data_IF_646475353860
#
_entry.id   IF_646475353860
#
_cell.length_a   1.000
_cell.length_b   1.000
_cell.length_c   1.000
_cell.angle_alpha   90.00
_cell.angle_beta   90.00
_cell.angle_gamma   90.00
#
_symmetry.space_group_name_H-M   'P 1'
#
loop_
_entity.id
_entity.type
_entity.pdbx_description
1 polymer ?
#
# COMPACT_ATOMS: atom_id res chain seq x y z
N UNK A 1 47.66 19.66 21.12
CA UNK A 1 47.28 20.48 20.24
C UNK A 1 48.13 20.37 18.57
N UNK A 2 49.66 20.63 18.76
CA UNK A 2 50.48 20.74 17.42
C UNK A 2 50.16 19.12 17.06
N UNK A 3 50.08 18.16 17.80
CA UNK A 3 50.20 16.74 17.14
C UNK A 3 48.88 16.20 16.39
N UNK A 4 47.56 16.84 16.59
CA UNK A 4 46.52 16.71 16.21
C UNK A 4 46.53 17.10 15.23
N UNK A 5 46.76 18.79 14.88
CA UNK A 5 46.07 19.46 13.78
C UNK A 5 47.10 18.55 12.62
N UNK A 6 48.53 18.43 12.79
CA UNK A 6 49.74 17.53 12.03
C UNK A 6 48.86 16.09 11.04
N UNK A 7 48.24 15.96 12.21
CA UNK A 7 47.52 14.48 11.86
C UNK A 7 46.30 14.86 10.87
N UNK A 8 45.59 15.71 11.25
CA UNK A 8 44.22 15.91 10.37
C UNK A 8 44.71 16.77 9.06
N UNK A 9 45.32 17.68 8.91
CA UNK A 9 46.06 18.06 7.66
C UNK A 9 46.45 16.87 6.63
N UNK A 10 47.45 15.99 7.61
CA UNK A 10 47.77 14.64 6.53
C UNK A 10 46.53 14.15 5.56
N UNK A 11 45.61 13.10 6.71
CA UNK A 11 44.00 13.17 6.25
C UNK A 11 43.66 13.76 5.31
N UNK A 12 43.47 14.91 5.67
CA UNK A 12 42.97 15.91 4.61
C UNK A 12 44.01 16.50 3.00
N UNK A 13 44.76 15.60 3.05
CA UNK A 13 45.49 15.76 1.74
C UNK A 13 45.54 14.95 1.00
N UNK A 14 45.30 13.77 2.07
CA UNK A 14 45.16 12.10 1.56
C UNK A 14 44.02 12.08 0.79
N UNK A 15 43.03 12.84 1.47
CA UNK A 15 41.88 12.59 0.65
C UNK A 15 41.48 13.41 -0.78
N UNK A 16 42.20 14.38 -0.52
CA UNK A 16 41.72 15.09 -1.69
C UNK A 16 42.90 15.00 -3.01
N UNK A 17 43.81 13.88 -2.52
CA UNK A 17 44.71 12.95 -3.53
C UNK A 17 43.36 11.92 -4.35
N UNK A 18 42.74 11.67 -3.42
CA UNK A 18 41.94 10.33 -3.78
C UNK A 18 40.92 10.74 -4.87
N UNK A 19 40.25 11.98 -4.28
CA UNK A 19 39.33 12.61 -5.12
C UNK A 19 39.99 13.20 -6.32
N UNK A 20 41.45 14.03 -6.63
CA UNK A 20 42.08 14.70 -7.44
C UNK A 20 42.29 12.85 -8.44
N UNK A 21 42.64 11.91 -8.47
CA UNK A 21 42.72 10.62 -9.26
C UNK A 21 41.49 10.04 -9.23
N UNK A 22 40.25 9.84 -9.24
CA UNK A 22 38.78 9.45 -9.50
C UNK A 22 38.20 10.29 -10.28
N UNK A 23 38.70 11.82 -10.27
CA UNK A 23 38.05 12.46 -11.05
C UNK A 23 38.87 12.97 -12.69
N UNK A 24 40.20 12.13 -12.30
CA UNK A 24 41.01 12.57 -13.33
C UNK A 24 40.49 11.28 -14.31
N UNK A 25 39.90 9.60 -14.29
CA UNK A 25 39.63 8.34 -14.93
C UNK A 25 38.08 8.37 -15.01
N UNK A 26 37.57 9.44 -14.87
CA UNK A 26 36.06 9.67 -15.28
C UNK A 26 35.74 9.99 -16.97
N UNK A 27 36.82 11.06 -17.42
CA UNK A 27 37.02 11.56 -18.78
C UNK A 27 37.79 11.07 -19.85
N UNK A 28 37.53 9.74 -20.22
CA UNK A 28 38.12 9.01 -21.13
C UNK A 28 36.87 8.21 -22.38
N UNK A 29 36.14 9.01 -22.86
CA UNK A 29 35.34 8.32 -24.01
C UNK A 29 36.40 7.97 -25.25
N UNK A 30 36.23 6.76 -25.57
CA UNK A 30 37.04 5.97 -26.65
C UNK A 30 36.91 6.95 -28.19
N UNK A 31 37.33 7.22 -28.87
CA UNK A 31 37.47 7.93 -30.44
C UNK A 31 36.80 7.23 -31.31
N UNK A 32 35.41 8.08 -31.79
CA UNK A 32 35.06 7.59 -33.13
C UNK A 32 35.62 7.45 -34.40
N UNK A 33 35.77 6.25 -35.32
CA UNK A 33 36.22 6.90 -36.60
C UNK A 33 35.20 5.94 -37.99
N UNK A 34 35.10 6.92 -38.64
CA UNK A 34 34.40 6.68 -40.30
C UNK A 34 33.45 6.05 -40.56
N UNK A 35 32.71 6.50 -41.27
CA UNK A 35 31.05 6.64 -42.36
C UNK A 35 30.94 5.18 -43.05
N UNK A 36 29.61 4.69 -43.12
CA UNK A 36 29.00 4.14 -44.53
C UNK A 36 27.69 3.75 -44.08
N UNK A 37 27.01 3.93 -45.02
CA UNK A 37 25.17 4.21 -45.60
C UNK A 37 24.28 3.46 -44.98
N UNK A 38 23.17 3.85 -44.62
CA UNK A 38 21.99 3.55 -44.81
C UNK A 38 21.33 2.36 -44.57
N UNK A 39 20.69 1.89 -43.41
CA UNK A 39 19.07 1.75 -43.34
C UNK A 39 18.84 1.67 -41.83
N UNK A 40 17.27 2.16 -41.74
CA UNK A 40 16.66 2.23 -40.80
C UNK A 40 16.08 0.99 -39.97
N UNK A 41 17.02 0.92 -38.96
CA UNK A 41 16.71 -0.72 -38.03
C UNK A 41 16.37 0.24 -36.51
N UNK A 42 15.47 -0.37 -35.86
CA UNK A 42 14.83 0.29 -35.25
C UNK A 42 15.49 -0.10 -33.35
N UNK A 43 15.60 1.52 -32.89
CA UNK A 43 15.88 1.50 -31.36
C UNK A 43 15.66 0.08 -30.25
N UNK A 44 15.88 -0.52 -30.38
CA UNK A 44 15.38 -1.67 -29.34
C UNK A 44 15.86 -0.85 -28.07
N UNK A 45 14.75 -0.45 -26.62
CA UNK A 45 15.32 0.03 -25.81
C UNK A 45 16.34 -1.00 -25.06
N UNK A 46 17.60 0.02 -24.60
CA UNK A 46 18.80 -1.30 -23.45
C UNK A 46 17.89 -1.66 -22.04
N UNK A 47 16.78 -0.66 -21.78
CA UNK A 47 15.90 -1.11 -20.42
C UNK A 47 15.66 -2.35 -19.99
N UNK A 48 14.95 -3.07 -21.54
CA UNK A 48 14.80 -4.58 -21.51
C UNK A 48 15.79 -5.37 -21.48
N UNK A 49 17.02 -4.83 -21.63
CA UNK A 49 17.87 -5.94 -21.22
C UNK A 49 18.48 -6.06 -19.91
N UNK A 50 18.49 -5.11 -19.08
CA UNK A 50 19.15 -5.32 -17.76
C UNK A 50 17.80 -5.69 -16.91
N UNK A 51 16.52 -5.19 -17.44
CA UNK A 51 15.45 -5.97 -16.48
C UNK A 51 15.46 -7.02 -16.51
N UNK A 52 15.71 -7.48 -18.06
CA UNK A 52 15.65 -9.38 -18.66
C UNK A 52 16.85 -10.12 -16.78
N UNK A 53 18.16 -9.59 -17.37
CA UNK A 53 19.04 -9.71 -16.26
C UNK A 53 19.19 -9.99 -15.01
N UNK A 54 18.44 -8.82 -14.24
CA UNK A 54 17.73 -8.70 -12.78
C UNK A 54 16.62 -9.69 -12.67
N UNK A 55 16.27 -10.01 -13.22
CA UNK A 55 14.96 -11.21 -13.31
C UNK A 55 15.69 -12.15 -13.33
N UNK A 56 16.68 -12.84 -14.30
CA UNK A 56 17.29 -13.91 -14.23
C UNK A 56 18.08 -13.67 -13.08
N UNK A 57 18.87 -13.12 -12.28
CA UNK A 57 19.58 -13.15 -11.39
C UNK A 57 18.63 -13.71 -9.71
N UNK A 58 17.44 -12.97 -9.72
CA UNK A 58 16.30 -13.24 -8.79
C UNK A 58 16.22 -14.34 -8.90
N UNK A 59 15.68 -15.22 -9.69
CA UNK A 59 15.00 -16.49 -10.10
C UNK A 59 16.39 -17.15 -9.61
N UNK A 60 17.60 -17.02 -10.49
CA UNK A 60 18.50 -18.01 -9.97
C UNK A 60 18.61 -17.96 -8.41
N UNK A 61 18.78 -16.85 -7.44
CA UNK A 61 19.05 -16.93 -5.98
C UNK A 61 17.53 -17.41 -5.84
N UNK A 62 16.63 -17.79 -6.58
CA UNK A 62 15.12 -18.88 -5.56
C UNK A 62 15.90 -19.81 -6.26
N UNK A 63 16.80 -20.74 -7.00
CA UNK A 63 16.86 -21.72 -7.34
C UNK A 63 17.53 -23.11 -6.63
N UNK A 64 18.40 -21.90 -5.38
CA UNK A 64 19.30 -22.86 -4.39
C UNK A 64 18.34 -23.27 -3.31
N UNK A 65 16.72 -22.84 -3.16
CA UNK A 65 16.18 -23.09 -2.73
C UNK A 65 14.86 -24.45 -3.08
N UNK A 66 14.96 -24.33 -4.20
CA UNK A 66 13.59 -25.35 -5.47
C UNK A 66 14.34 -26.83 -5.56
N UNK A 67 13.54 -27.56 -5.32
CA UNK A 67 12.01 -27.59 -4.62
C UNK A 67 12.05 -26.93 -3.26
N UNK A 68 10.92 -26.29 -2.77
CA UNK A 68 10.90 -26.08 -1.58
C UNK A 68 9.10 -26.36 -0.69
N UNK A 69 8.93 -26.78 0.14
CA UNK A 69 8.29 -27.06 0.73
C UNK A 69 7.75 -26.98 2.36
N UNK A 70 6.91 -26.43 2.53
CA UNK A 70 6.17 -26.69 3.89
C UNK A 70 4.98 -27.11 4.66
N UNK A 71 4.03 -26.24 5.52
CA UNK A 71 2.99 -26.61 5.79
C UNK A 71 1.58 -25.88 5.33
N UNK A 72 2.15 -24.94 4.36
CA UNK A 72 1.27 -23.71 3.69
C UNK A 72 1.17 -23.54 2.37
N UNK A 73 2.64 -23.34 1.90
CA UNK A 73 3.39 -23.92 0.38
C UNK A 73 4.21 -24.89 -0.23
N UNK A 74 3.77 -25.45 -1.36
CA UNK A 74 4.88 -25.62 -1.67
C UNK A 74 5.32 -25.11 -3.45
N UNK A 75 7.08 -24.86 -3.70
CA UNK A 75 7.25 -24.55 -4.81
C UNK A 75 8.31 -25.38 -5.43
N UNK A 76 8.37 -24.80 -6.57
CA UNK A 76 9.40 -25.68 -7.82
C UNK A 76 9.87 -24.43 -9.13
N UNK A 77 10.56 -24.54 -9.57
CA UNK A 77 10.56 -23.91 -10.71
C UNK A 77 10.45 -24.27 -12.01
N UNK A 78 9.42 -23.76 -12.70
CA UNK A 78 8.92 -24.24 -14.42
C UNK A 78 10.39 -23.53 -15.01
N UNK A 79 10.96 -24.32 -15.81
CA UNK A 79 11.68 -24.26 -16.83
C UNK A 79 10.95 -23.91 -18.38
N UNK A 80 9.53 -24.25 -17.89
CA UNK A 80 9.02 -23.81 -19.43
C UNK A 80 8.13 -22.34 -19.62
N UNK A 81 7.92 -21.80 -18.65
CA UNK A 81 7.54 -20.43 -18.32
C UNK A 81 8.49 -19.71 -17.48
N UNK A 82 10.11 -20.04 -17.58
CA UNK A 82 10.81 -19.10 -16.44
C UNK A 82 10.13 -18.43 -15.82
N UNK A 83 9.45 -18.88 -14.47
CA UNK A 83 8.81 -18.94 -13.19
C UNK A 83 8.80 -19.68 -12.51
N UNK A 84 8.81 -19.25 -11.14
CA UNK A 84 8.40 -19.99 -9.44
C UNK A 84 7.11 -20.25 -9.90
N UNK A 85 7.00 -21.55 -9.32
CA UNK A 85 5.03 -22.08 -9.34
C UNK A 85 5.07 -22.33 -7.69
N UNK A 86 4.32 -21.55 -7.11
CA UNK A 86 3.70 -21.71 -5.91
C UNK A 86 2.35 -22.53 -5.88
N UNK A 87 2.63 -23.72 -5.35
CA UNK A 87 1.45 -24.57 -4.92
C UNK A 87 0.77 -24.30 -3.43
N UNK A 88 -0.07 -23.60 -3.12
CA UNK A 88 -1.17 -23.11 -2.34
C UNK A 88 -2.15 -24.26 -1.85
N UNK A 89 -1.07 -24.64 -0.11
CA UNK A 89 -1.52 -25.65 0.80
C UNK A 89 -3.00 -25.08 1.36
N UNK A 90 -2.80 -24.02 2.06
CA UNK A 90 -3.44 -23.21 3.12
C UNK A 90 -4.28 -21.95 2.25
N UNK A 91 -4.98 -21.41 2.99
CA UNK A 91 -5.56 -19.87 2.60
C UNK A 91 -4.48 -19.23 3.12
N UNK A 92 -3.40 -19.39 3.66
CA UNK A 92 -2.07 -18.23 4.29
C UNK A 92 -1.40 -18.47 3.32
N UNK A 93 -1.33 -19.17 2.09
CA UNK A 93 0.33 -19.85 1.54
C UNK A 93 0.68 -18.75 0.97
N UNK A 94 0.09 -17.86 0.16
CA UNK A 94 0.77 -16.23 -0.16
C UNK A 94 1.54 -15.95 0.77
N UNK A 95 1.04 -15.28 1.70
CA UNK A 95 1.37 -14.50 2.68
C UNK A 95 2.39 -15.31 3.28
N UNK A 96 2.69 -16.46 3.69
CA UNK A 96 3.76 -17.54 3.72
C UNK A 96 4.71 -17.35 3.38
N UNK A 97 4.77 -17.46 1.75
CA UNK A 97 5.16 -17.17 0.82
C UNK A 97 6.20 -15.43 0.50
N UNK A 98 5.46 -14.75 0.78
CA UNK A 98 5.76 -13.76 1.52
C UNK A 98 6.95 -13.15 2.31
N UNK A 99 6.92 -14.07 3.45
CA UNK A 99 6.78 -13.84 4.80
C UNK A 99 8.71 -14.44 4.65
N UNK A 100 8.53 -16.01 3.44
CA UNK A 100 9.58 -16.58 3.21
C UNK A 100 10.83 -16.16 2.09
N UNK A 101 10.20 -15.63 1.24
CA UNK A 101 10.61 -14.79 0.66
C UNK A 101 11.94 -13.47 0.97
N UNK A 102 11.20 -12.78 2.19
CA UNK A 102 11.83 -11.49 2.89
C UNK A 102 12.82 -12.19 3.65
N UNK A 103 12.26 -13.77 4.52
CA UNK A 103 13.65 -13.93 5.30
C UNK A 103 14.52 -14.73 4.28
N UNK A 104 14.70 -14.96 3.62
CA UNK A 104 15.53 -15.61 2.68
C UNK A 104 16.42 -14.56 1.66
N UNK A 105 16.13 -13.20 1.75
CA UNK A 105 16.33 -12.05 1.02
C UNK A 105 16.21 -11.76 -0.30
N UNK A 106 15.14 -12.43 -0.90
CA UNK A 106 14.27 -12.16 -2.12
C UNK A 106 13.01 -11.20 -1.95
N UNK A 107 12.83 -10.30 -1.52
CA UNK A 107 11.55 -9.56 -1.28
C UNK A 107 10.74 -9.30 -2.87
N UNK A 108 11.59 -9.21 -4.16
CA UNK A 108 11.79 -8.79 -5.40
C UNK A 108 10.87 -10.05 -5.88
N UNK A 109 10.36 -11.19 -5.40
CA UNK A 109 9.91 -11.98 -5.82
C UNK A 109 8.32 -12.09 -5.10
N UNK A 110 8.10 -11.09 -3.71
CA UNK A 110 6.46 -10.90 -3.23
C UNK A 110 6.02 -10.29 -4.54
N UNK A 111 4.41 -11.29 -4.86
CA UNK A 111 3.52 -10.58 -5.33
C UNK A 111 3.72 -10.15 -6.83
N UNK A 112 4.93 -10.44 -7.31
CA UNK A 112 5.99 -10.15 -8.46
C UNK A 112 5.24 -11.60 -10.18
N UNK A 113 4.44 -10.66 -10.89
CA UNK A 113 3.48 -12.17 -11.85
C UNK A 113 4.56 -12.59 -12.38
N UNK A 114 5.85 -11.74 -12.97
CA UNK A 114 7.04 -11.93 -13.83
C UNK A 114 7.59 -12.91 -13.59
N UNK A 115 7.94 -13.23 -12.15
CA UNK A 115 8.49 -14.17 -11.59
C UNK A 115 8.15 -15.49 -10.88
N UNK A 116 6.60 -15.67 -10.69
CA UNK A 116 6.10 -16.11 -9.36
C UNK A 116 4.86 -16.79 -10.09
N UNK A 117 4.43 -17.50 -10.28
CA UNK A 117 3.13 -17.87 -10.52
C UNK A 117 2.11 -18.80 -9.15
N UNK A 118 0.91 -18.46 -9.20
CA UNK A 118 0.37 -19.23 -7.67
C UNK A 118 -0.32 -20.52 -8.64
N UNK A 119 -0.14 -21.80 -8.06
CA UNK A 119 -1.31 -22.52 -8.23
C UNK A 119 -2.25 -22.94 -6.94
N UNK A 120 -3.63 -23.11 -7.14
CA UNK A 120 -4.28 -23.67 -6.26
C UNK A 120 -4.45 -25.22 -6.30
N UNK A 121 -4.19 -25.99 -5.73
CA UNK A 121 -4.59 -27.59 -5.20
C UNK A 121 -6.38 -27.27 -4.85
N UNK A 122 -6.86 -27.68 -6.26
CA UNK A 122 -8.27 -28.04 -6.06
C UNK A 122 -9.27 -27.22 -5.75
N UNK A 123 -10.51 -27.26 -6.45
CA UNK A 123 -11.65 -26.98 -6.48
C UNK A 123 -12.46 -27.37 -5.12
N UNK A 124 -12.23 -26.62 -3.93
CA UNK A 124 -13.67 -26.75 -3.27
C UNK A 124 -13.53 -25.72 -2.39
N UNK A 125 -14.34 -25.13 -2.28
CA UNK A 125 -14.56 -23.94 -0.63
C UNK A 125 -14.92 -24.66 0.57
N UNK A 126 -13.87 -24.26 1.41
CA UNK A 126 -14.34 -24.53 2.80
C UNK A 126 -13.04 -23.04 3.27
N UNK A 127 -14.04 -21.70 3.37
CA UNK A 127 -13.28 -20.46 4.02
C UNK A 127 -13.65 -21.05 5.77
N UNK A 128 -12.34 -21.32 6.38
CA UNK A 128 -12.68 -21.51 8.17
C UNK A 128 -11.63 -20.02 8.53
N UNK A 129 -12.16 -19.04 9.57
CA UNK A 129 -11.67 -18.01 10.24
C UNK A 129 -10.38 -18.71 10.98
N UNK A 130 -9.73 -17.68 12.13
CA UNK A 130 -8.88 -17.33 13.05
C UNK A 130 -8.24 -16.58 13.17
N UNK A 131 -7.98 -15.66 13.20
CA UNK A 131 -7.43 -14.95 14.27
C UNK A 131 -6.45 -14.98 15.10
N UNK A 132 -5.70 -13.36 14.81
CA UNK A 132 -4.87 -12.57 16.02
C UNK A 132 -3.86 -13.74 16.58
N UNK A 133 -2.77 -13.28 16.69
CA UNK A 133 -2.33 -12.67 17.49
C UNK A 133 -0.54 -11.77 17.16
N UNK A 134 -0.69 -10.63 18.04
CA UNK A 134 0.83 -9.86 17.93
C UNK A 134 1.94 -9.51 17.20
N UNK A 135 1.64 -8.39 16.51
CA UNK A 135 3.16 -7.25 16.46
C UNK A 135 3.96 -7.33 17.64
N UNK A 136 5.18 -6.77 17.45
CA UNK A 136 6.64 -6.57 16.61
C UNK A 136 7.66 -6.47 17.41
N UNK A 137 9.13 -7.08 17.23
CA UNK A 137 10.08 -7.30 18.26
C UNK A 137 11.39 -7.09 18.06
N UNK A 138 11.92 -5.60 17.43
CA UNK A 138 13.27 -5.30 18.04
C UNK A 138 13.90 -5.11 19.42
N UNK A 139 14.44 -5.67 20.40
CA UNK A 139 14.32 -5.11 21.72
C UNK A 139 15.14 -3.92 21.88
N UNK A 140 15.90 -4.17 21.07
CA UNK A 140 16.99 -3.06 21.35
C UNK A 140 17.12 -1.57 20.72
N UNK A 141 16.31 -1.39 19.66
CA UNK A 141 16.30 -0.16 19.04
C UNK A 141 14.99 0.83 19.67
N UNK A 142 14.04 -0.07 20.91
CA UNK A 142 12.57 0.58 21.06
C UNK A 142 12.84 1.40 22.12
N UNK A 143 13.70 0.27 23.17
CA UNK A 143 14.09 0.69 24.46
C UNK A 143 15.42 1.74 24.46
N UNK A 144 15.70 1.91 23.37
CA UNK A 144 16.95 3.07 23.10
C UNK A 144 16.44 4.22 23.37
N UNK A 145 15.17 4.13 21.85
CA UNK A 145 14.29 5.53 21.75
C UNK A 145 13.22 5.60 22.94
N UNK A 146 12.60 4.87 23.72
CA UNK A 146 12.31 4.89 25.00
C UNK A 146 12.84 5.77 25.57
N UNK A 147 13.89 5.52 26.55
CA UNK A 147 15.15 5.77 27.32
C UNK A 147 15.77 6.86 27.20
N UNK A 148 16.02 7.53 25.44
CA UNK A 148 16.71 8.90 24.87
C UNK A 148 15.58 9.77 25.19
N UNK A 149 14.04 9.88 24.73
CA UNK A 149 13.10 10.68 25.25
C UNK A 149 12.68 10.65 26.73
N UNK A 150 12.78 9.84 27.58
CA UNK A 150 12.51 9.97 29.15
C UNK A 150 13.12 11.13 29.65
N UNK A 151 13.71 12.13 29.51
CA UNK A 151 14.31 13.03 30.12
C UNK A 151 14.35 14.59 30.17
N UNK A 152 13.26 15.08 29.45
CA UNK A 152 13.17 16.83 29.07
C UNK A 152 11.26 16.58 29.55
N UNK A 153 10.89 17.53 30.58
CA UNK A 153 9.64 18.00 31.04
C UNK A 153 8.72 19.63 30.27
N UNK A 154 8.44 19.99 30.79
CA UNK A 154 7.80 20.18 32.08
C UNK A 154 6.57 21.10 32.27
N UNK A 155 5.50 21.35 33.30
CA UNK A 155 4.99 20.56 34.40
C UNK A 155 3.64 20.70 34.58
N UNK A 156 2.68 19.79 35.18
CA UNK A 156 1.31 19.89 35.99
C UNK A 156 -0.09 20.15 35.06
N UNK A 157 -0.89 19.94 35.85
CA UNK A 157 -1.24 19.40 37.33
C UNK A 157 -2.44 18.44 37.58
N UNK A 158 -1.87 17.87 39.10
CA UNK A 158 -2.90 17.17 39.45
C UNK A 158 -4.43 16.95 39.76
N UNK A 159 -5.39 16.44 39.15
CA UNK A 159 -6.26 16.29 39.82
C UNK A 159 -6.99 14.70 40.07
N UNK A 160 -7.79 14.21 41.02
CA UNK A 160 -7.91 13.09 40.69
C UNK A 160 -9.56 12.94 40.00
N UNK A 161 -9.41 11.70 39.81
CA UNK A 161 -11.38 11.22 38.77
C UNK A 161 -11.66 10.06 39.96
N UNK A 162 -13.01 10.40 40.09
CA UNK A 162 -13.94 9.79 41.21
C UNK A 162 -14.64 9.03 40.07
N UNK A 163 -14.68 7.54 40.26
CA UNK A 163 -15.79 6.70 39.66
C UNK A 163 -16.95 7.52 39.71
N UNK A 164 -17.55 8.09 38.30
CA UNK A 164 -19.10 8.30 37.91
C UNK A 164 -19.59 7.46 36.84
N UNK A 165 -20.68 6.61 37.49
CA UNK A 165 -21.62 6.30 36.00
C UNK A 165 -22.44 7.09 35.02
N UNK A 166 -22.03 6.86 34.19
CA UNK A 166 -22.48 7.95 33.01
C UNK A 166 -23.41 6.99 32.08
N UNK A 167 -24.80 7.29 32.36
CA UNK A 167 -25.88 6.85 31.47
C UNK A 167 -25.49 7.80 30.26
N UNK A 168 -25.68 6.90 28.96
CA UNK A 168 -25.75 7.55 27.93
C UNK A 168 -26.57 8.79 27.59
N UNK A 169 -26.56 10.18 27.54
CA UNK A 169 -28.14 10.68 27.09
C UNK A 169 -28.11 10.47 25.55
N UNK A 170 -29.45 10.49 25.14
CA UNK A 170 -29.99 10.58 24.06
C UNK A 170 -30.08 12.11 23.13
N UNK A 171 -28.54 12.24 22.57
CA UNK A 171 -29.04 13.20 21.52
C UNK A 171 -28.73 13.09 20.39
N UNK A 172 -30.34 13.51 19.59
CA UNK A 172 -30.39 13.52 18.38
C UNK A 172 -28.76 15.12 17.88
N UNK A 173 -27.62 14.84 18.04
CA UNK A 173 -27.12 15.75 17.29
C UNK A 173 -27.50 16.01 15.62
N UNK A 174 -27.76 17.12 15.17
CA UNK A 174 -27.97 17.72 14.07
C UNK A 174 -26.47 17.62 13.14
N UNK A 175 -26.02 16.25 13.14
CA UNK A 175 -25.68 15.65 11.51
C UNK A 175 -25.17 16.41 10.78
N UNK A 176 -24.69 17.74 10.68
CA UNK A 176 -24.59 18.08 9.42
C UNK A 176 -23.53 17.51 8.80
N UNK A 177 -23.30 17.20 7.49
CA UNK A 177 -22.18 16.83 6.90
C UNK A 177 -20.76 17.92 6.43
N UNK A 178 -19.63 17.62 6.57
CA UNK A 178 -18.82 18.90 6.37
C UNK A 178 -19.07 19.04 4.86
N UNK A 179 -19.04 20.13 4.67
CA UNK A 179 -18.68 20.78 3.07
C UNK A 179 -17.44 20.49 2.26
N UNK A 180 -16.95 19.10 2.20
CA UNK A 180 -15.95 18.66 1.14
C UNK A 180 -16.58 18.93 -0.56
N UNK A 181 -15.64 19.46 -1.12
CA UNK A 181 -16.27 19.69 -2.57
C UNK A 181 -15.43 18.49 -3.15
N UNK A 182 -15.20 17.17 -2.42
CA UNK A 182 -14.76 16.38 -3.61
C UNK A 182 -15.36 15.99 -4.43
N UNK A 183 -14.91 15.16 -5.60
CA UNK A 183 -15.90 14.02 -6.65
C UNK A 183 -15.62 13.12 -6.05
N UNK A 184 -17.97 12.30 -6.15
CA UNK A 184 -18.03 11.31 -5.84
C UNK A 184 -18.28 10.51 -6.96
N UNK A 185 -18.51 9.44 -6.74
CA UNK A 185 -18.31 8.72 -7.68
C UNK A 185 -19.00 7.22 -6.89
N UNK A 186 -20.46 6.77 -7.08
CA UNK A 186 -20.86 5.59 -6.57
C UNK A 186 -19.92 4.31 -7.41
N UNK A 187 -20.01 3.34 -6.87
CA UNK A 187 -19.92 2.00 -7.58
C UNK A 187 -20.88 1.13 -8.18
N UNK A 188 -22.34 1.41 -8.08
CA UNK A 188 -23.59 1.40 -8.15
C UNK A 188 -24.55 2.15 -8.37
N UNK A 189 -25.68 2.31 -9.30
CA UNK A 189 -26.56 3.05 -9.44
C UNK A 189 -26.25 4.66 -9.91
N UNK A 190 -24.75 4.28 -10.65
CA UNK A 190 -24.22 5.11 -11.71
C UNK A 190 -23.56 4.55 -13.38
N UNK A 191 -23.34 5.85 -13.79
CA UNK A 191 -23.08 5.43 -15.33
C UNK A 191 -22.27 4.72 -15.40
N UNK A 192 -21.76 4.02 -14.52
CA UNK A 192 -20.36 3.09 -14.68
C UNK A 192 -20.64 1.35 -14.06
N UNK A 193 -21.94 2.02 -13.22
CA UNK A 193 -22.41 0.43 -11.91
C UNK A 193 -22.35 -1.09 -13.23
N UNK A 194 -22.54 -0.81 -15.01
CA UNK A 194 -22.37 -2.05 -15.53
C UNK A 194 -20.94 -2.12 -15.96
N UNK A 195 -20.30 -1.69 -15.81
CA UNK A 195 -18.58 -1.12 -16.50
C UNK A 195 -18.13 -2.72 -16.15
N UNK A 196 -17.63 -3.66 -17.02
CA UNK A 196 -17.05 -4.90 -16.73
C UNK A 196 -15.93 -4.88 -16.06
N UNK A 197 -15.35 -5.33 -15.21
CA UNK A 197 -13.79 -5.49 -15.08
C UNK A 197 -13.18 -6.35 -15.96
N UNK A 198 -11.65 -6.86 -15.21
CA UNK A 198 -10.88 -7.29 -16.47
C UNK A 198 -10.95 -8.81 -16.77
N UNK A 199 -11.76 -9.64 -15.92
CA UNK A 199 -11.78 -10.71 -16.17
C UNK A 199 -13.02 -11.14 -16.79
N UNK A 200 -14.29 -9.97 -16.98
CA UNK A 200 -15.24 -10.18 -17.56
C UNK A 200 -16.24 -10.99 -16.82
N UNK A 201 -16.25 -10.92 -15.61
CA UNK A 201 -16.93 -11.74 -14.61
C UNK A 201 -17.93 -11.24 -13.66
N UNK A 202 -17.34 -10.18 -13.30
CA UNK A 202 -17.96 -9.19 -12.59
C UNK A 202 -17.79 -8.12 -13.11
N UNK A 203 -18.70 -6.77 -13.04
CA UNK A 203 -18.70 -5.25 -13.00
C UNK A 203 -18.56 -4.58 -11.80
N UNK A 204 -18.78 -3.10 -12.00
CA UNK A 204 -18.06 -2.25 -11.47
C UNK A 204 -18.90 -2.33 -9.89
N UNK A 205 -20.16 -2.59 -9.94
CA UNK A 205 -21.41 -2.48 -8.44
C UNK A 205 -20.65 -3.83 -8.09
N UNK A 206 -20.83 -4.86 -8.47
CA UNK A 206 -20.33 -5.94 -7.85
C UNK A 206 -19.10 -5.78 -6.79
N UNK A 207 -18.25 -5.75 -7.58
CA UNK A 207 -16.66 -5.83 -7.16
C UNK A 207 -15.72 -4.47 -6.87
N UNK A 208 -16.14 -3.08 -7.46
CA UNK A 208 -15.54 -2.05 -7.60
C UNK A 208 -15.31 -1.11 -6.23
N UNK A 209 -15.13 -1.08 -5.41
CA UNK A 209 -14.90 -0.26 -4.45
C UNK A 209 -13.45 0.23 -4.34
N UNK A 210 -12.71 -0.36 -4.36
CA UNK A 210 -11.49 -0.02 -4.88
C UNK A 210 -11.19 1.16 -5.68
N UNK A 211 -11.13 0.43 -7.44
CA UNK A 211 -11.54 1.68 -8.54
C UNK A 211 -12.05 2.73 -8.22
N UNK A 212 -13.12 2.48 -7.73
CA UNK A 212 -14.26 3.62 -7.49
C UNK A 212 -13.78 4.40 -6.45
N UNK A 213 -13.18 3.79 -5.42
CA UNK A 213 -11.93 5.05 -4.42
C UNK A 213 -11.13 5.92 -4.94
N UNK A 214 -10.48 5.01 -5.71
CA UNK A 214 -9.02 5.64 -6.51
C UNK A 214 -9.58 6.63 -7.37
N UNK A 215 -10.94 6.43 -8.11
CA UNK A 215 -10.94 7.42 -8.85
C UNK A 215 -12.29 8.85 -8.46
N UNK A 216 -12.26 8.65 -7.60
CA UNK A 216 -12.78 9.52 -6.16
C UNK A 216 -11.90 10.41 -5.73
N UNK A 217 -10.36 9.52 -5.25
CA UNK A 217 -9.29 10.45 -5.09
C UNK A 217 -8.44 11.20 -6.09
N UNK A 218 -8.51 10.36 -6.83
CA UNK A 218 -7.46 11.10 -8.55
C UNK A 218 -8.51 12.10 -9.18
N UNK A 219 -9.49 12.02 -9.03
CA UNK A 219 -10.64 12.49 -9.96
C UNK A 219 -10.62 14.27 -9.07
N UNK A 220 -10.48 14.43 -7.70
CA UNK A 220 -10.93 15.23 -6.93
C UNK A 220 -9.11 15.84 -6.75
N UNK A 221 -8.10 15.08 -6.54
CA UNK A 221 -7.07 16.24 -7.02
C UNK A 221 -6.22 16.05 -8.03
N UNK A 222 -6.22 14.97 -9.27
CA UNK A 222 -5.88 15.76 -10.22
C UNK A 222 -6.81 15.99 -11.58
N UNK A 223 -8.29 16.42 -11.17
CA UNK A 223 -9.11 16.61 -12.26
C UNK A 223 -10.19 15.49 -12.95
N UNK A 224 -11.39 15.86 -13.36
CA UNK A 224 -12.45 14.90 -13.63
C UNK A 224 -12.30 13.86 -14.34
N UNK A 225 -11.11 14.00 -15.20
CA UNK A 225 -10.77 12.55 -16.17
C UNK A 225 -10.48 11.76 -15.56
N UNK A 226 -9.86 11.28 -14.61
CA UNK A 226 -9.94 10.08 -13.33
C UNK A 226 -11.33 9.62 -13.08
N UNK A 227 -12.31 9.20 -14.02
CA UNK A 227 -13.44 9.10 -13.70
C UNK A 227 -13.34 7.24 -13.21
N UNK A 228 -14.13 6.27 -13.09
CA UNK A 228 -13.86 4.93 -12.74
C UNK A 228 -13.22 4.35 -14.27
N UNK A 229 -13.81 4.44 -15.52
CA UNK A 229 -13.68 3.62 -16.18
C UNK A 229 -11.99 3.98 -16.57
N UNK A 230 -11.64 5.14 -16.73
CA UNK A 230 -10.01 5.45 -16.54
C UNK A 230 -9.58 4.68 -15.63
N UNK A 231 -10.22 4.66 -14.49
CA UNK A 231 -9.36 4.14 -13.35
C UNK A 231 -9.16 2.14 -13.72
N UNK A 232 -10.35 1.35 -13.95
CA UNK A 232 -10.30 0.24 -14.73
C UNK A 232 -9.25 0.43 -15.36
N UNK A 233 -9.15 1.05 -16.96
CA UNK A 233 -8.55 1.14 -17.83
C UNK A 233 -6.96 0.85 -17.40
N UNK A 234 -6.92 2.05 -16.31
CA UNK A 234 -5.28 1.80 -16.04
C UNK A 234 -5.31 0.62 -14.82
N UNK A 235 -6.26 0.21 -14.31
CA UNK A 235 -5.66 -1.32 -13.69
C UNK A 235 -5.06 -2.03 -14.88
N UNK A 236 -6.17 -2.62 -15.40
CA UNK A 236 -6.04 -3.66 -16.76
C UNK A 236 -4.81 -3.36 -17.61
N UNK A 237 -4.31 -2.13 -17.71
CA UNK A 237 -3.41 -1.71 -18.51
C UNK A 237 -1.40 -1.98 -17.73
N UNK A 238 -2.10 -2.44 -16.16
CA UNK A 238 -0.48 -2.14 -15.66
C UNK A 238 -1.08 -4.07 -14.92
N UNK A 239 -1.59 -4.96 -15.37
CA UNK A 239 -2.08 -5.97 -15.16
C UNK A 239 -2.05 -5.74 -13.38
N UNK A 240 -2.67 -4.74 -12.94
CA UNK A 240 -3.15 -4.90 -11.47
C UNK A 240 -4.48 -5.98 -11.31
N UNK A 241 -4.38 -6.34 -10.03
CA UNK A 241 -5.28 -7.43 -9.89
C UNK A 241 -6.94 -6.49 -9.80
N UNK A 242 -7.90 -6.93 -10.28
CA UNK A 242 -9.06 -6.38 -10.29
C UNK A 242 -10.08 -7.51 -10.69
N UNK A 243 -11.21 -7.98 -10.03
CA UNK A 243 -11.91 -9.10 -10.26
C UNK A 243 -12.98 -9.27 -9.31
N UNK A 244 -14.03 -10.33 -9.92
CA UNK A 244 -15.14 -10.60 -8.73
C UNK A 244 -14.73 -10.18 -7.13
N UNK A 245 -13.46 -10.92 -7.04
CA UNK A 245 -12.98 -10.85 -5.55
C UNK A 245 -12.46 -9.36 -5.02
N UNK A 246 -12.52 -7.89 -5.58
CA UNK A 246 -12.28 -7.04 -5.98
C UNK A 246 -11.18 -6.54 -6.19
N UNK A 247 -9.93 -6.05 -5.35
CA UNK A 247 -8.85 -5.62 -6.17
C UNK A 247 -7.54 -5.24 -4.57
N UNK A 248 -6.33 -5.09 -4.88
CA UNK A 248 -5.52 -5.13 -3.97
C UNK A 248 -5.36 -4.08 -3.68
N UNK A 249 -4.94 -3.26 -2.26
CA UNK A 249 -4.77 -2.10 -1.47
C UNK A 249 -3.55 -1.31 -2.08
N UNK A 250 -2.08 -2.61 -2.43
CA UNK A 250 -1.04 -2.23 -2.89
C UNK A 250 -0.79 -1.68 -4.37
N UNK A 251 -2.07 -2.06 -4.98
CA UNK A 251 -2.34 -1.83 -6.53
C UNK A 251 -2.99 -0.19 -6.65
N UNK A 252 -3.97 0.09 -5.68
CA UNK A 252 -4.61 1.25 -5.01
C UNK A 252 -3.42 2.48 -4.79
N UNK A 253 -2.75 1.37 -4.07
CA UNK A 253 -1.20 2.61 -3.80
C UNK A 253 -0.22 3.08 -4.67
N UNK A 254 -0.13 1.94 -5.38
CA UNK A 254 0.61 2.14 -6.36
C UNK A 254 0.63 2.81 -7.77
N UNK A 255 -0.85 2.83 -7.79
CA UNK A 255 -1.51 3.57 -8.81
C UNK A 255 -1.30 4.98 -8.83
N UNK A 256 -2.01 5.25 -7.40
CA UNK A 256 -1.57 6.57 -6.74
C UNK A 256 -0.32 7.34 -6.82
N UNK A 257 0.31 6.79 -6.69
CA UNK A 257 1.96 7.29 -6.46
C UNK A 257 2.36 7.51 -8.04
N UNK A 258 2.07 6.56 -8.73
CA UNK A 258 2.01 6.62 -10.36
C UNK A 258 2.08 7.62 -10.78
N UNK A 259 0.90 8.35 -10.34
CA UNK A 259 0.07 9.60 -11.10
C UNK A 259 0.87 10.78 -10.26
N UNK A 260 1.63 11.26 -9.38
CA UNK A 260 2.27 11.90 -9.19
C UNK A 260 1.54 12.30 -7.31
N UNK A 261 0.61 11.25 -7.01
CA UNK A 261 0.12 11.73 -5.39
C UNK A 261 1.12 10.89 -4.36
N UNK A 262 1.61 11.57 -3.30
CA UNK A 262 2.24 11.36 -2.02
C UNK A 262 1.31 10.63 -1.64
N UNK A 263 1.89 9.00 -0.94
CA UNK A 263 1.11 8.45 -0.07
C UNK A 263 2.28 8.11 1.31
N UNK A 264 1.60 7.97 2.38
CA UNK A 264 2.54 7.34 3.71
C UNK A 264 2.42 5.88 3.42
N UNK A 265 3.40 5.71 4.52
CA UNK A 265 3.48 4.14 4.82
C UNK A 265 1.84 3.85 5.56
N UNK A 266 1.66 2.48 5.61
CA UNK A 266 0.09 1.72 5.64
C UNK A 266 0.08 1.89 7.48
N UNK A 267 -0.71 2.20 7.99
CA UNK A 267 -1.23 2.34 8.90
C UNK A 267 -2.16 0.80 9.04
N UNK A 268 -1.90 -0.37 10.01
CA UNK A 268 -2.27 -1.41 10.17
C UNK A 268 -3.50 -1.47 10.96
N UNK A 269 -4.64 -2.28 11.27
CA UNK A 269 -5.60 -2.31 12.53
C UNK A 269 -6.00 -3.60 12.93
N UNK A 270 -6.23 -4.16 14.01
CA UNK A 270 -6.68 -5.47 14.05
C UNK A 270 -7.91 -5.44 14.50
N UNK A 271 -9.03 -5.44 13.38
CA UNK A 271 -10.37 -5.02 13.60
C UNK A 271 -10.94 -4.24 14.18
N UNK A 272 -10.41 -2.71 14.48
CA UNK A 272 -10.76 -1.86 15.63
C UNK A 272 -11.93 -1.25 14.78
N UNK A 273 -12.72 -1.19 16.29
CA UNK A 273 -13.65 0.07 15.59
C UNK A 273 -13.15 1.47 15.23
N UNK A 274 -14.32 2.28 15.02
CA UNK A 274 -14.01 4.07 14.37
C UNK A 274 -13.74 4.87 15.92
N UNK A 275 -13.88 4.62 17.25
CA UNK A 275 -13.66 5.29 18.60
C UNK A 275 -12.19 5.01 18.60
N UNK A 276 -11.54 3.76 18.13
CA UNK A 276 -10.34 3.66 18.56
C UNK A 276 -9.17 4.11 17.39
N UNK A 277 -9.88 3.82 15.68
CA UNK A 277 -8.68 4.03 15.19
C UNK A 277 -8.64 5.97 15.57
N UNK A 278 -9.80 6.76 15.49
CA UNK A 278 -9.89 8.12 15.09
C UNK A 278 -8.81 8.96 15.71
N UNK A 279 -8.00 8.39 16.54
CA UNK A 279 -6.78 9.28 17.13
C UNK A 279 -5.57 9.15 16.72
N UNK A 280 -5.04 8.33 15.64
CA UNK A 280 -4.18 8.19 14.99
C UNK A 280 -4.35 8.60 13.06
N UNK A 281 -5.85 8.49 12.56
CA UNK A 281 -6.45 9.21 11.57
C UNK A 281 -6.09 10.86 11.51
N UNK A 282 -6.95 11.38 13.16
CA UNK A 282 -6.81 12.83 13.40
C UNK A 282 -5.16 13.53 13.06
N UNK A 283 -4.42 13.15 13.41
CA UNK A 283 -2.91 13.07 13.25
C UNK A 283 -2.18 13.12 12.49
N UNK A 284 -2.90 12.74 11.17
CA UNK A 284 -2.86 12.73 9.98
C UNK A 284 -3.86 13.60 8.73
N UNK A 285 -4.81 13.64 9.31
CA UNK A 285 -5.84 14.88 8.51
C UNK A 285 -5.18 16.32 8.88
N UNK A 286 -5.00 16.82 10.41
CA UNK A 286 -4.03 17.67 10.35
C UNK A 286 -3.29 18.25 10.09
N UNK A 287 -2.35 17.07 9.70
CA UNK A 287 -1.43 16.90 8.27
C UNK A 287 -1.70 17.33 7.32
N UNK A 288 -2.97 17.12 6.99
CA UNK A 288 -3.57 17.25 5.49
C UNK A 288 -3.17 16.40 4.58
N UNK A 289 -3.06 15.13 5.32
CA UNK A 289 -3.39 13.95 4.34
C UNK A 289 -4.79 13.50 4.32
N UNK A 290 -5.39 12.55 3.57
CA UNK A 290 -6.60 11.90 3.09
C UNK A 290 -6.59 9.96 3.92
N UNK A 291 -7.69 9.44 3.92
CA UNK A 291 -7.52 8.12 3.92
C UNK A 291 -7.89 7.00 2.76
N UNK A 292 -6.98 6.53 1.85
CA UNK A 292 -7.69 4.88 1.55
C UNK A 292 -7.82 3.84 2.05
N UNK A 293 -9.04 3.53 2.84
CA UNK A 293 -8.62 2.82 3.94
C UNK A 293 -9.77 1.06 3.40
N UNK A 294 -9.51 0.56 3.95
CA UNK A 294 -9.86 -0.85 4.10
C UNK A 294 -10.67 -1.38 5.30
N UNK A 295 -11.84 -1.46 5.65
CA UNK A 295 -12.43 -1.92 6.73
C UNK A 295 -13.69 -3.41 6.42
N UNK A 296 -13.49 -3.82 7.27
CA UNK A 296 -15.19 -4.97 7.10
C UNK A 296 -16.28 -4.39 8.03
N UNK A 297 -17.48 -4.41 7.10
CA UNK A 297 -18.91 -3.52 7.41
C UNK A 297 -19.74 -5.14 7.70
N UNK A 298 -19.20 -6.08 7.91
CA UNK A 298 -20.19 -7.28 8.76
C UNK A 298 -19.32 -8.09 9.94
N UNK A 299 -19.59 -8.62 10.51
CA UNK A 299 -18.55 -10.19 11.54
C UNK A 299 -17.72 -10.74 10.72
N UNK A 300 -18.73 -11.27 9.47
CA UNK A 300 -17.79 -12.54 8.60
C UNK A 300 -17.33 -11.98 7.79
N UNK A 301 -16.57 -11.04 7.44
CA UNK A 301 -15.75 -10.36 6.48
C UNK A 301 -16.42 -9.13 5.74
N UNK A 302 -16.80 -8.71 4.35
CA UNK A 302 -17.24 -7.85 3.82
C UNK A 302 -16.69 -6.96 3.96
N UNK A 303 -14.83 -6.99 3.69
CA UNK A 303 -14.16 -6.13 3.56
C UNK A 303 -14.32 -5.03 2.30
N UNK A 304 -13.88 -3.72 2.10
CA UNK A 304 -14.60 -2.84 1.26
C UNK A 304 -13.78 -1.43 1.76
N UNK A 305 -13.40 -0.64 0.52
CA UNK A 305 -12.40 0.51 0.14
C UNK A 305 -13.74 1.47 0.14
N UNK A 306 -12.70 2.78 0.61
CA UNK A 306 -13.20 3.86 1.09
C UNK A 306 -12.78 4.87 1.12
N UNK A 307 -12.76 6.07 1.27
CA UNK A 307 -11.90 7.68 1.27
C UNK A 307 -12.13 8.13 2.58
N UNK A 308 -11.79 8.37 3.57
CA UNK A 308 -11.95 8.96 4.40
C UNK A 308 -11.07 10.44 4.43
N UNK A 309 -11.77 11.08 4.51
CA UNK A 309 -11.61 12.79 3.89
C UNK A 309 -11.49 13.58 5.33
N UNK A 310 -12.46 13.79 6.61
CA UNK A 310 -12.32 14.77 7.77
C UNK A 310 -12.91 13.56 9.02
N UNK A 311 -12.56 13.87 10.48
CA UNK A 311 -12.88 13.58 11.80
C UNK A 311 -13.61 14.72 12.21
N UNK A 312 -14.64 14.62 12.37
CA UNK A 312 -15.01 16.09 13.53
C UNK A 312 -14.88 16.03 15.09
N UNK A 313 -15.14 17.38 15.31
CA UNK A 313 -15.05 17.53 16.86
C UNK A 313 -15.43 16.43 17.75
N UNK A 314 -16.23 15.48 17.02
CA UNK A 314 -16.96 14.27 18.30
C UNK A 314 -16.74 13.40 17.81
N UNK A 315 -15.18 12.65 16.63
CA UNK A 315 -14.77 11.49 16.27
C UNK A 315 -15.81 10.59 15.23
N UNK A 316 -16.79 11.57 14.60
CA UNK A 316 -17.26 10.99 13.44
C UNK A 316 -16.37 10.64 12.46
N UNK A 317 -16.39 9.74 11.95
CA UNK A 317 -15.16 10.01 10.50
C UNK A 317 -16.35 9.89 9.22
N UNK A 318 -15.74 10.61 8.41
CA UNK A 318 -16.36 11.34 7.56
C UNK A 318 -15.45 10.60 5.80
N UNK A 319 -16.41 10.07 5.23
CA UNK A 319 -15.98 9.08 4.27
C UNK A 319 -16.62 9.60 2.65
N UNK A 320 -15.85 9.35 1.70
CA UNK A 320 -16.50 9.31 0.74
C UNK A 320 -16.50 7.49 0.38
N UNK A 321 -18.06 7.21 0.32
CA UNK A 321 -17.84 5.50 -0.04
C UNK A 321 -18.40 5.16 -1.17
N UNK A 322 -17.94 4.59 -2.03
CA UNK A 322 -18.92 4.52 -3.36
C UNK A 322 -20.14 3.01 -3.26
N UNK A 323 -20.25 3.08 -2.04
CA UNK A 323 -21.54 1.73 -1.91
C UNK A 323 -22.27 1.64 -0.55
N UNK A 324 -21.66 1.68 0.70
CA UNK A 324 -22.60 2.50 1.88
C UNK A 324 -22.72 3.71 1.51
N UNK A 325 -24.08 4.03 2.36
CA UNK A 325 -24.46 5.32 2.16
C UNK A 325 -24.80 6.12 0.46
N UNK A 326 -24.83 5.42 -0.65
CA UNK A 326 -24.49 5.71 -2.00
C UNK A 326 -25.78 6.61 -2.14
N UNK A 327 -27.10 6.47 -1.32
CA UNK A 327 -28.27 7.19 -0.93
C UNK A 327 -28.44 8.38 -0.71
N UNK A 328 -27.07 8.59 -0.17
CA UNK A 328 -26.74 9.57 0.87
C UNK A 328 -26.03 10.75 0.29
N UNK A 329 -26.01 11.70 1.09
CA UNK A 329 -25.04 13.20 0.12
C UNK A 329 -23.55 12.92 0.88
N UNK A 330 -22.60 12.55 -0.07
CA UNK A 330 -21.29 12.79 0.37
C UNK A 330 -20.73 13.84 1.06
N UNK A 331 -20.43 13.64 2.00
CA UNK A 331 -19.23 12.95 2.67
C UNK A 331 -19.78 12.29 3.75
N UNK A 332 -20.51 10.79 4.00
CA UNK A 332 -21.29 10.19 5.06
C UNK A 332 -20.70 9.82 6.26
N UNK A 333 -21.19 9.84 7.46
CA UNK A 333 -20.65 9.43 8.71
C UNK A 333 -20.99 7.94 8.44
N UNK A 334 -19.67 6.90 8.91
CA UNK A 334 -19.54 5.86 8.69
C UNK A 334 -19.69 5.34 10.28
N UNK A 335 -20.10 6.64 11.18
CA UNK A 335 -20.10 6.10 12.64
C UNK A 335 -21.58 5.31 12.90
N UNK A 336 -22.39 5.81 11.42
CA UNK A 336 -23.94 5.50 11.72
C UNK A 336 -24.11 4.31 11.37
N UNK A 337 -23.17 2.95 11.14
CA UNK A 337 -23.03 1.80 11.39
C UNK A 337 -22.54 1.11 12.34
N UNK A 338 -22.27 1.69 13.49
CA UNK A 338 -21.74 0.82 14.57
C UNK A 338 -22.42 -0.35 15.10
N UNK A 339 -22.10 -1.29 15.20
CA UNK A 339 -20.17 -1.64 15.22
C UNK A 339 -19.17 -1.45 14.16
N UNK A 340 -19.52 -1.23 13.38
CA UNK A 340 -19.19 -0.75 11.94
C UNK A 340 -18.62 0.40 11.07
N UNK A 341 -17.75 1.17 10.60
CA UNK A 341 -17.25 -0.21 9.72
C UNK A 341 -15.63 -1.30 11.04
N UNK A 342 -15.52 -1.86 10.58
CA UNK A 342 -13.86 -2.61 11.77
C UNK A 342 -12.94 -2.10 10.48
N UNK A 343 -11.91 -1.59 10.75
CA UNK A 343 -10.85 -1.05 10.48
C UNK A 343 -9.70 -2.25 10.42
N UNK A 344 -8.68 -2.14 9.04
CA UNK A 344 -7.92 -3.24 9.07
C UNK A 344 -6.90 -2.39 8.15
N UNK A 345 -6.89 -1.52 7.50
CA UNK A 345 -5.85 -1.48 6.63
C UNK A 345 -6.19 0.46 6.24
N UNK A 346 -5.15 1.35 6.10
CA UNK A 346 -4.93 2.37 5.88
C UNK A 346 -4.03 2.89 5.29
N UNK A 347 -3.92 4.01 4.27
CA UNK A 347 -2.73 4.54 3.78
C UNK A 347 -2.92 6.27 3.34
N UNK A 348 -2.70 7.37 4.14
CA UNK A 348 -2.07 8.61 3.71
C UNK A 348 -2.52 8.90 2.15
N UNK A 349 -2.89 9.86 1.79
CA UNK A 349 -2.90 10.48 0.28
C UNK A 349 -3.04 11.80 0.38
N UNK A 350 -1.89 12.55 -0.29
CA UNK A 350 -2.13 13.62 -0.62
C UNK A 350 -1.50 14.03 -1.93
N UNK A 351 -1.96 15.25 -2.39
CA UNK A 351 -1.30 15.97 -3.71
C UNK A 351 0.44 16.56 -3.19
#
# INVERSE_FOLDING_TARGET
MRKTIIIASTILVFILFIIFFVSRFKNQSPATSNQSLVTPTAVILEEDQESRIRNQELVNSALSFTPYEDENFRFDYSAETNKLVVQEKTPEAREKFFEWTNQNGLPELAGNPELVVFENQNNNLTIQQFNNSDQDFDPVIDFLNIFLNFGRGEENSNQNFPTSNLQLPNQTSNLQPPTSGFIYYAQCDSPYADLPLPDGSCNLCQAGCGPSTVAMITASYLGPNFNPQTIVDMYKSRGFLLSCAGSRYSDAKSLLQSLGLKTTDYLVFDYESSDQVVSDFKKYLDAGWTFFTLANFKENGGGHYFWVTEIDDTGNIWAYDPYYGRFEAPPINENSRYPYPKYRLAFGVKK
#
